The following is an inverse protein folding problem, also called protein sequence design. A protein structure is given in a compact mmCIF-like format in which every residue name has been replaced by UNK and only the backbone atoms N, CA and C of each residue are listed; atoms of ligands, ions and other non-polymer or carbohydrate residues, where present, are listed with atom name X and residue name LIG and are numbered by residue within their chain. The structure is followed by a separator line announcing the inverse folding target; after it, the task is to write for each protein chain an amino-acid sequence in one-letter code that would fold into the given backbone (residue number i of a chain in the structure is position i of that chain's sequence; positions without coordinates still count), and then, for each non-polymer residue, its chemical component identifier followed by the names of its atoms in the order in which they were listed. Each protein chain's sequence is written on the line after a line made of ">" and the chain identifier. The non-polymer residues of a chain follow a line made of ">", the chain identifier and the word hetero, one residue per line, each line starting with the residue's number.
data_IF_745564587567
#
_entry.id   IF_745564587567
#
_cell.length_a   1.000
_cell.length_b   1.000
_cell.length_c   1.000
_cell.angle_alpha   90.00
_cell.angle_beta   90.00
_cell.angle_gamma   90.00
#
_symmetry.space_group_name_H-M   'P 1'
#
loop_
_entity.id
_entity.type
_entity.pdbx_description
1 polymer ?
#
# COMPACT_ATOMS: atom_id res chain seq x y z
N UNK A 1 11.98 -16.15 9.32
CA UNK A 1 12.18 -15.13 8.47
C UNK A 1 10.68 -14.19 8.50
N UNK A 2 10.84 -13.00 8.82
CA UNK A 2 9.79 -12.10 9.12
C UNK A 2 9.07 -11.70 7.44
N UNK A 3 8.06 -11.31 7.13
CA UNK A 3 7.90 -10.88 6.09
C UNK A 3 8.51 -9.29 5.77
N UNK A 4 8.64 -8.87 6.47
CA UNK A 4 9.41 -7.49 6.52
C UNK A 4 10.76 -7.95 5.78
N UNK A 5 11.94 -8.61 6.00
CA UNK A 5 12.69 -8.37 5.35
C UNK A 5 13.00 -9.35 4.33
N UNK A 6 11.40 -9.13 3.18
CA UNK A 6 11.32 -9.58 1.88
C UNK A 6 10.36 -9.31 1.63
N UNK A 7 9.91 -7.59 2.03
CA UNK A 7 8.29 -7.10 1.91
C UNK A 7 8.54 -6.85 0.29
N UNK A 8 7.40 -6.88 -0.59
CA UNK A 8 7.24 -6.60 -1.89
C UNK A 8 6.14 -5.72 -2.07
N UNK A 9 6.26 -4.85 -2.04
CA UNK A 9 5.38 -3.62 -2.41
C UNK A 9 4.84 -3.69 -3.62
N UNK A 10 5.70 -4.57 -4.65
CA UNK A 10 5.27 -3.79 -6.29
C UNK A 10 4.43 -3.93 -7.09
N UNK A 11 3.20 -4.53 -6.30
CA UNK A 11 1.66 -4.64 -6.53
C UNK A 11 0.70 -4.19 -4.80
N UNK A 12 0.24 -3.30 -4.70
CA UNK A 12 -0.53 -2.81 -3.19
C UNK A 12 -1.81 -2.78 -3.49
N UNK A 13 -2.58 -3.57 -2.88
CA UNK A 13 -4.30 -3.42 -3.14
C UNK A 13 -4.63 -2.59 -1.61
N UNK A 14 -4.99 -1.42 -2.05
CA UNK A 14 -5.82 -1.04 -0.45
C UNK A 14 -7.57 -1.28 -0.71
N UNK A 15 -8.11 -1.94 0.24
CA UNK A 15 -9.24 -2.49 0.22
C UNK A 15 -10.54 -1.78 1.26
N UNK A 16 -11.75 -1.71 1.55
CA UNK A 16 -12.49 -1.57 2.28
C UNK A 16 -13.85 -2.13 1.66
N UNK A 17 -14.71 -1.94 2.47
CA UNK A 17 -16.02 -2.11 2.00
C UNK A 17 -16.66 -0.80 1.18
N UNK A 18 -16.35 0.03 1.37
CA UNK A 18 -16.60 1.70 0.98
C UNK A 18 -16.12 1.23 -1.02
N UNK A 19 -15.65 0.49 -1.27
CA UNK A 19 -14.83 0.65 -2.29
C UNK A 19 -15.17 -0.48 -3.49
N UNK A 20 -15.94 -1.35 -2.56
CA UNK A 20 -15.85 -2.89 -3.66
C UNK A 20 -17.42 -3.12 -4.77
N UNK A 21 -18.24 -2.25 -4.33
CA UNK A 21 -19.91 -2.24 -5.05
C UNK A 21 -20.58 -3.13 -4.51
N UNK A 22 -20.26 -3.15 -3.12
CA UNK A 22 -21.29 -4.21 -2.54
C UNK A 22 -21.24 -5.85 -2.32
N UNK A 23 -19.16 -6.17 -3.06
CA UNK A 23 -18.94 -7.35 -2.94
C UNK A 23 -18.47 -7.80 -1.54
N UNK A 24 -18.20 -8.57 -0.72
CA UNK A 24 -16.86 -9.29 0.12
C UNK A 24 -15.91 -8.52 -0.32
N UNK A 25 -15.04 -7.95 0.88
CA UNK A 25 -13.52 -7.64 0.57
C UNK A 25 -12.66 -8.54 0.39
N UNK A 26 -12.85 -9.64 1.35
CA UNK A 26 -12.37 -10.82 1.33
C UNK A 26 -11.78 -11.70 -0.44
N UNK A 27 -13.47 -11.37 -1.03
CA UNK A 27 -13.55 -12.16 -2.05
C UNK A 27 -11.89 -11.31 -3.41
N UNK A 28 -12.62 -9.65 -3.25
CA UNK A 28 -11.63 -9.14 -3.79
C UNK A 28 -10.23 -8.98 -3.69
N UNK A 29 -9.78 -9.29 -2.30
CA UNK A 29 -8.26 -9.89 -1.85
C UNK A 29 -7.93 -10.94 -2.32
N UNK A 30 -9.31 -11.89 -1.95
CA UNK A 30 -8.37 -13.54 -3.27
C UNK A 30 -8.28 -13.08 -4.45
N UNK A 31 -9.19 -12.28 -4.85
CA UNK A 31 -8.75 -12.22 -6.80
C UNK A 31 -7.59 -11.21 -6.76
N UNK A 32 -7.06 -10.51 -6.23
CA UNK A 32 -6.25 -9.55 -6.61
C UNK A 32 -4.69 -10.09 -5.89
N UNK A 33 -4.84 -10.99 -5.04
CA UNK A 33 -3.59 -11.93 -4.40
C UNK A 33 -3.19 -13.09 -5.72
N UNK A 34 -4.18 -13.59 -5.81
CA UNK A 34 -4.69 -15.14 -6.70
C UNK A 34 -3.71 -13.96 -7.91
N UNK A 35 -4.17 -13.32 -8.82
CA UNK A 35 -3.40 -12.19 -9.59
C UNK A 35 -1.85 -12.07 -9.63
N UNK A 36 -1.29 -12.10 -8.50
CA UNK A 36 -0.18 -11.60 -7.95
C UNK A 36 0.03 -10.15 -7.27
N UNK A 37 -0.98 -9.73 -6.96
CA UNK A 37 -0.75 -8.74 -5.64
C UNK A 37 0.08 -9.11 -4.69
N UNK A 38 1.40 -8.22 -4.06
CA UNK A 38 2.26 -8.72 -3.03
C UNK A 38 1.97 -7.74 -1.76
N UNK A 39 1.07 -7.29 -1.60
CA UNK A 39 0.11 -6.34 -0.48
C UNK A 39 -0.68 -5.87 -0.27
N UNK A 40 -1.66 -5.78 0.64
CA UNK A 40 -3.00 -6.10 1.11
C UNK A 40 -3.01 -5.14 1.85
N UNK A 41 -3.50 -3.67 1.98
CA UNK A 41 -3.87 -2.99 3.27
C UNK A 41 -5.94 -2.99 3.22
N UNK A 42 -6.19 -3.10 4.65
CA UNK A 42 -7.34 -3.02 4.95
C UNK A 42 -7.70 -1.39 5.25
N UNK A 43 -8.46 -0.73 4.89
CA UNK A 43 -8.63 0.22 5.32
C UNK A 43 -10.15 0.94 4.87
N UNK A 44 -10.70 1.00 6.35
CA UNK A 44 -12.39 1.97 6.36
C UNK A 44 -12.22 3.24 6.88
N UNK A 45 -13.04 4.11 6.56
CA UNK A 45 -13.02 5.27 7.28
C UNK A 45 -13.96 5.44 8.21
N UNK A 46 -14.98 4.56 8.56
CA UNK A 46 -16.46 4.43 8.59
C UNK A 46 -16.37 2.98 9.65
N UNK A 47 -16.03 2.76 9.46
CA UNK A 47 -15.86 1.02 10.11
C UNK A 47 -15.60 1.09 11.43
N UNK A 48 -16.21 0.40 12.29
CA UNK A 48 -15.85 0.46 13.62
C UNK A 48 -14.39 -0.64 13.87
N UNK A 49 -14.13 -0.83 15.40
CA UNK A 49 -12.41 -1.37 15.23
C UNK A 49 -13.28 -2.72 15.16
N UNK A 50 -14.27 -3.15 16.13
CA UNK A 50 -14.30 -4.59 15.39
C UNK A 50 -15.20 -5.33 14.20
N UNK A 51 -15.46 -4.58 13.64
CA UNK A 51 -15.43 -4.56 12.48
C UNK A 51 -14.23 -4.57 11.59
N UNK A 52 -13.40 -3.82 11.20
CA UNK A 52 -11.77 -3.66 10.65
C UNK A 52 -11.22 -5.09 11.43
N UNK A 53 -11.47 -4.96 12.25
CA UNK A 53 -10.78 -6.76 13.06
C UNK A 53 -11.36 -8.07 12.06
N UNK A 54 -12.28 -7.84 12.05
CA UNK A 54 -13.60 -8.70 11.16
C UNK A 54 -12.73 -9.21 9.38
N UNK A 55 -12.63 -7.60 9.14
CA UNK A 55 -12.69 -7.46 7.92
C UNK A 55 -11.15 -7.80 7.84
N UNK A 56 -9.99 -7.96 8.31
CA UNK A 56 -8.78 -8.49 8.89
C UNK A 56 -8.33 -10.12 8.72
N UNK A 57 -9.43 -9.93 9.67
CA UNK A 57 -9.12 -11.70 9.94
C UNK A 57 -9.75 -12.46 8.53
N UNK A 58 -11.18 -11.77 7.78
CA UNK A 58 -11.32 -12.04 6.24
C UNK A 58 -10.61 -12.25 4.85
N UNK A 59 -9.64 -10.99 5.03
CA UNK A 59 -8.62 -10.73 4.28
C UNK A 59 -7.42 -11.71 4.40
N UNK A 60 -7.00 -11.96 5.86
CA UNK A 60 -6.01 -13.18 6.07
C UNK A 60 -6.43 -14.51 5.70
N UNK A 61 -7.39 -14.97 6.02
CA UNK A 61 -8.34 -16.42 5.71
C UNK A 61 -7.92 -16.12 4.12
N UNK A 62 -8.31 -15.54 3.25
CA UNK A 62 -8.61 -15.19 1.74
C UNK A 62 -7.12 -15.43 1.42
N UNK A 63 -6.15 -14.89 1.83
CA UNK A 63 -4.80 -14.53 1.48
C UNK A 63 -3.83 -16.28 2.03
N UNK A 64 -4.35 -16.39 3.01
CA UNK A 64 -4.13 -18.26 3.18
C UNK A 64 -4.65 -19.25 2.67
N UNK A 65 -5.69 -19.06 2.24
CA UNK A 65 -6.01 -20.04 1.63
C UNK A 65 -5.77 -20.48 0.06
N UNK A 66 -5.44 -18.99 -0.50
CA UNK A 66 -4.65 -18.67 -1.78
C UNK A 66 -2.93 -19.32 -1.68
N UNK A 67 -3.02 -20.08 -0.24
CA UNK A 67 -1.15 -20.33 -0.34
C UNK A 67 -0.31 -19.17 -0.36
N UNK A 68 -0.39 -18.06 0.23
CA UNK A 68 0.71 -17.15 -0.05
C UNK A 68 0.59 -15.96 1.01
N UNK A 69 0.22 -17.00 2.19
CA UNK A 69 0.60 -16.32 3.67
C UNK A 69 1.78 -15.66 4.66
N UNK A 70 2.90 -16.32 3.38
CA UNK A 70 4.12 -16.19 3.64
C UNK A 70 4.63 -15.34 2.70
N UNK A 71 4.13 -15.05 1.79
CA UNK A 71 4.70 -14.28 0.60
C UNK A 71 3.77 -12.51 0.19
N UNK A 72 2.61 -12.80 1.10
CA UNK A 72 1.94 -11.30 1.14
C UNK A 72 1.47 -10.51 2.14
N UNK A 73 2.04 -9.18 2.46
CA UNK A 73 1.74 -8.72 3.58
C UNK A 73 0.39 -8.03 3.72
N UNK A 74 -0.17 -8.27 4.68
CA UNK A 74 -1.33 -7.96 4.97
C UNK A 74 -1.47 -6.49 6.36
N UNK A 75 -1.58 -5.44 5.81
CA UNK A 75 -1.44 -4.17 6.45
C UNK A 75 -2.99 -3.58 6.95
N UNK A 76 -2.93 -2.92 8.48
CA UNK A 76 -4.09 -2.07 8.27
C UNK A 76 -4.14 -0.80 8.43
N UNK A 77 -4.84 -0.09 7.56
CA UNK A 77 -4.46 1.73 7.76
C UNK A 77 -5.02 2.29 9.06
N UNK A 78 -4.34 3.45 9.20
CA UNK A 78 -4.25 4.57 10.33
C UNK A 78 -4.37 3.26 11.79
N UNK A 79 -5.02 2.12 12.10
CA UNK A 79 -5.74 1.47 12.98
C UNK A 79 -4.36 0.81 13.81
N UNK A 80 -3.93 1.18 15.22
CA UNK A 80 -2.97 0.78 15.39
C UNK A 80 -3.35 -0.40 16.22
N UNK A 81 -4.79 0.10 17.40
CA UNK A 81 -5.68 -0.62 18.03
C UNK A 81 -6.30 -1.44 17.67
N UNK A 82 -6.69 -1.40 15.94
CA UNK A 82 -6.69 -2.67 15.32
C UNK A 82 -5.63 -3.89 14.97
N UNK A 83 -4.88 -3.62 14.45
CA UNK A 83 -3.45 -4.41 14.92
C UNK A 83 -3.55 -5.09 15.69
N UNK A 84 -3.54 -4.55 16.75
CA UNK A 84 -2.66 -4.47 18.19
C UNK A 84 -4.20 -6.16 18.42
N UNK A 85 -5.00 -5.72 18.62
CA UNK A 85 -6.44 -6.59 18.54
C UNK A 85 -6.18 -7.98 17.66
N UNK A 86 -6.08 -7.68 16.63
CA UNK A 86 -6.10 -8.62 15.67
C UNK A 86 -5.15 -9.39 15.94
N UNK A 87 -3.33 -9.07 16.05
CA UNK A 87 -2.60 -10.08 16.22
C UNK A 87 -2.90 -11.04 17.87
N UNK A 88 -3.51 -10.06 18.64
CA UNK A 88 -3.80 -11.18 20.08
C UNK A 88 -4.85 -12.06 20.04
N UNK A 89 -5.75 -11.62 18.88
CA UNK A 89 -6.46 -12.35 18.43
C UNK A 89 -6.16 -13.87 17.40
N UNK A 90 -4.77 -13.71 17.27
CA UNK A 90 -3.92 -14.93 15.97
C UNK A 90 -4.20 -14.45 14.90
N UNK A 91 -5.17 -13.34 14.41
CA UNK A 91 -5.05 -12.79 13.30
C UNK A 91 -3.82 -11.97 12.87
N UNK A 92 -3.40 -13.36 11.55
CA UNK A 92 -2.34 -12.15 10.62
C UNK A 92 -2.65 -11.31 10.54
N UNK A 93 -1.73 -10.45 10.76
CA UNK A 93 -1.34 -8.60 10.50
C UNK A 93 0.08 -8.84 10.34
N UNK A 94 0.41 -8.50 9.44
CA UNK A 94 1.86 -7.76 9.04
C UNK A 94 2.39 -6.60 9.76
N UNK A 95 1.71 -5.50 9.49
CA UNK A 95 1.90 -4.32 9.78
C UNK A 95 0.53 -3.32 9.78
N UNK A 96 1.26 -1.71 9.85
CA UNK A 96 0.22 -0.70 9.62
C UNK A 96 0.86 -0.06 8.56
N UNK A 97 -0.05 0.63 7.47
CA UNK A 97 0.07 2.22 6.96
C UNK A 97 -0.55 3.07 7.76
N UNK A 98 0.22 4.69 7.80
CA UNK A 98 -0.29 5.55 8.52
C UNK A 98 0.18 6.77 7.42
N UNK A 99 -1.14 8.43 8.11
CA UNK A 99 -0.83 9.29 7.14
C UNK A 99 -0.01 10.30 8.60
N UNK A 100 -0.22 11.35 8.01
CA UNK A 100 1.09 12.52 8.52
C UNK A 100 -0.16 13.26 9.75
N UNK A 101 -1.31 13.10 10.22
CA UNK A 101 -2.38 12.68 10.94
C UNK A 101 -2.41 11.61 11.85
N UNK A 102 -2.10 11.26 11.75
CA UNK A 102 -2.17 9.55 12.31
C UNK A 102 -1.45 9.58 13.43
N UNK A 103 -1.61 8.41 14.15
CA UNK A 103 -0.50 8.13 15.17
C UNK A 103 0.80 7.86 14.73
N UNK A 104 2.03 8.69 14.91
CA UNK A 104 3.55 8.44 14.94
C UNK A 104 4.01 7.31 14.40
N UNK A 105 4.63 7.04 13.53
CA UNK A 105 5.21 6.27 12.45
C UNK A 105 6.22 5.15 13.69
N UNK A 106 6.91 6.23 14.24
CA UNK A 106 8.17 5.75 15.44
C UNK A 106 7.13 5.17 16.41
N UNK A 107 6.09 5.46 17.02
CA UNK A 107 4.75 4.72 18.34
C UNK A 107 4.65 3.41 17.81
N UNK A 108 3.97 3.60 16.31
CA UNK A 108 3.65 2.26 15.65
C UNK A 108 4.75 0.89 15.32
N UNK A 109 6.12 1.91 15.50
CA UNK A 109 7.41 0.82 15.42
C UNK A 109 7.50 0.29 16.95
N UNK A 110 7.90 1.31 17.80
CA UNK A 110 8.15 0.84 19.22
C UNK A 110 6.63 -0.91 19.60
N UNK A 111 5.22 -0.29 19.66
CA UNK A 111 3.89 -1.39 19.86
C UNK A 111 4.23 -2.54 18.86
N UNK A 112 4.95 -2.26 17.58
CA UNK A 112 4.46 -3.45 16.73
C UNK A 112 5.73 -4.38 16.74
N UNK A 113 6.69 -3.99 17.21
CA UNK A 113 8.22 -4.36 17.16
C UNK A 113 9.57 -4.48 15.47
N UNK A 114 10.41 -4.76 15.32
CA UNK A 114 11.05 -4.63 14.48
C UNK A 114 10.75 -5.74 13.22
N UNK A 115 9.72 -6.70 13.75
CA UNK A 115 9.27 -7.83 12.67
C UNK A 115 8.30 -6.94 11.98
N UNK A 116 7.72 -6.07 12.17
CA UNK A 116 6.27 -5.48 11.82
C UNK A 116 6.38 -4.60 10.53
N UNK A 117 5.86 -4.71 9.69
CA UNK A 117 6.07 -3.48 8.90
C UNK A 117 4.89 -1.92 8.80
N UNK A 118 6.15 -0.75 8.89
CA UNK A 118 5.41 0.43 9.12
C UNK A 118 5.44 1.15 7.84
N UNK A 119 4.38 1.65 7.19
CA UNK A 119 4.46 2.71 5.97
C UNK A 119 3.60 3.83 6.21
N UNK A 120 4.15 4.50 5.46
CA UNK A 120 4.20 6.27 5.76
C UNK A 120 3.91 6.80 4.53
N UNK A 121 2.24 7.90 4.70
CA UNK A 121 1.98 8.58 3.71
C UNK A 121 3.35 9.73 3.70
N UNK A 122 3.93 10.25 2.51
CA UNK A 122 4.82 11.03 2.59
C UNK A 122 4.04 12.43 2.01
N UNK A 123 4.47 13.47 2.92
CA UNK A 123 3.64 15.06 3.05
C UNK A 123 3.56 15.45 1.56
N UNK A 124 2.84 15.93 0.81
CA UNK A 124 2.60 16.89 -0.33
C UNK A 124 3.11 18.04 -0.32
N UNK A 125 3.43 18.46 0.28
CA UNK A 125 3.97 19.81 0.37
C UNK A 125 5.24 19.42 1.13
N UNK A 126 6.09 20.13 0.05
CA UNK A 126 8.14 19.66 0.09
C UNK A 126 8.17 18.44 0.06
N UNK A 127 7.40 17.54 -0.46
CA UNK A 127 7.68 16.16 -1.30
C UNK A 127 8.85 15.51 -1.05
N UNK A 128 10.09 16.62 -2.35
CA UNK A 128 10.95 16.15 -2.38
C UNK A 128 11.96 15.92 -1.04
N UNK A 129 12.13 17.30 -0.34
CA UNK A 129 12.65 17.87 0.54
C UNK A 129 12.74 16.91 1.84
N UNK A 130 11.20 16.52 2.04
CA UNK A 130 10.65 15.81 3.08
C UNK A 130 11.08 14.22 2.98
N UNK A 131 10.98 13.44 2.03
CA UNK A 131 11.50 11.95 2.17
C UNK A 131 13.23 11.87 2.05
N UNK A 132 13.83 13.25 1.97
CA UNK A 132 15.26 13.25 2.05
C UNK A 132 15.58 13.41 3.64
N UNK A 133 14.99 13.90 3.90
CA UNK A 133 15.21 14.63 5.68
C UNK A 133 14.49 13.80 6.40
N UNK A 134 13.43 12.84 6.21
CA UNK A 134 12.45 12.49 7.37
C UNK A 134 13.32 11.37 7.88
N UNK A 135 13.04 11.18 9.10
CA UNK A 135 14.01 9.95 9.83
C UNK A 135 13.01 8.85 9.10
N UNK A 136 13.55 7.66 8.63
CA UNK A 136 13.12 6.75 8.22
C UNK A 136 13.44 5.73 8.86
N UNK A 137 14.15 5.42 10.08
CA UNK A 137 14.37 4.46 10.99
C UNK A 137 13.07 3.74 11.17
N UNK A 138 11.98 4.12 11.53
CA UNK A 138 10.94 3.44 12.22
C UNK A 138 10.00 2.84 11.06
N UNK A 139 10.43 3.81 10.15
CA UNK A 139 9.27 3.36 8.47
C UNK A 139 10.19 2.31 7.38
N UNK A 140 9.10 1.98 6.33
CA UNK A 140 9.45 0.45 5.45
C UNK A 140 9.75 0.92 4.31
N UNK A 141 8.78 2.01 3.72
CA UNK A 141 8.20 2.75 2.70
C UNK A 141 7.66 3.65 2.70
N UNK A 142 7.48 4.43 2.00
CA UNK A 142 6.83 5.77 1.56
C UNK A 142 5.68 5.60 1.02
N UNK A 143 4.31 5.98 0.94
CA UNK A 143 3.63 5.93 0.14
C UNK A 143 3.61 7.44 -0.45
N UNK A 144 3.37 7.70 -1.66
CA UNK A 144 3.49 8.78 -2.52
C UNK A 144 1.96 9.00 -3.35
N UNK A 145 1.90 10.35 -3.65
CA UNK A 145 0.90 10.36 -5.00
C UNK A 145 0.07 11.65 -4.70
N UNK A 146 -0.88 11.89 -5.13
CA UNK A 146 -1.53 11.49 -6.51
C UNK A 146 -1.27 11.26 -7.88
N UNK A 147 -1.21 10.59 -8.43
CA UNK A 147 -0.44 10.43 -9.40
C UNK A 147 -1.86 10.86 -10.89
N UNK A 148 -3.14 11.00 -10.73
CA UNK A 148 -4.17 11.56 -10.98
C UNK A 148 -5.23 11.99 -10.32
N UNK A 149 -5.95 12.71 -10.05
CA UNK A 149 -6.70 13.18 -9.23
C UNK A 149 -7.77 12.19 -8.80
N UNK A 150 -7.99 12.14 -7.76
CA UNK A 150 -9.00 10.79 -7.30
C UNK A 150 -10.14 11.32 -5.98
N UNK A 151 -11.70 10.77 -6.72
CA UNK A 151 -12.43 10.48 -5.34
C UNK A 151 -12.58 9.67 -4.28
N UNK A 152 -11.48 8.92 -4.56
CA UNK A 152 -11.19 7.58 -3.15
C UNK A 152 -11.01 8.24 -2.03
N UNK A 153 -9.83 9.07 -2.06
CA UNK A 153 -9.10 10.08 -1.01
C UNK A 153 -9.41 11.87 -1.48
N UNK A 154 -10.09 12.18 -1.34
CA UNK A 154 -10.32 13.65 -1.70
C UNK A 154 -9.34 14.50 -1.22
N UNK A 155 -8.43 14.49 0.11
CA UNK A 155 -7.88 14.82 0.96
C UNK A 155 -6.25 14.62 0.44
N UNK A 156 -6.26 13.41 -0.81
CA UNK A 156 -4.74 13.27 -1.00
C UNK A 156 -4.47 13.94 -2.19
N UNK A 157 -3.06 14.39 -1.85
CA UNK A 157 -1.97 15.41 -2.25
C UNK A 157 -2.38 16.97 -2.34
N UNK A 158 -3.45 17.26 -1.22
CA UNK A 158 -3.62 18.45 -0.74
C UNK A 158 -2.28 19.45 -0.33
N UNK A 159 -1.85 20.60 -1.11
CA UNK A 159 -1.15 21.07 -0.49
C UNK A 159 -1.36 22.07 0.50
N UNK A 160 -0.46 23.17 0.90
CA UNK A 160 -1.34 24.00 2.14
C UNK A 160 -2.23 24.73 1.63
N UNK A 161 -2.82 25.09 0.57
CA UNK A 161 -3.88 26.41 0.36
C UNK A 161 -5.19 25.49 0.10
N UNK A 162 -4.96 24.07 0.08
CA UNK A 162 -6.21 22.97 -0.22
C UNK A 162 -6.60 22.32 -1.77
N UNK A 163 -5.51 22.87 -2.58
CA UNK A 163 -5.35 22.35 -3.72
C UNK A 163 -4.57 21.11 -3.97
N UNK A 164 -5.17 20.04 -4.97
CA UNK A 164 -4.85 18.62 -4.93
C UNK A 164 -3.38 19.10 -6.58
N UNK A 165 -2.24 18.54 -5.89
CA UNK A 165 -1.47 18.39 -6.37
C UNK A 165 -1.01 17.01 -6.62
N UNK A 166 -0.97 16.87 -8.32
CA UNK A 166 -0.69 15.26 -8.89
C UNK A 166 1.06 15.81 -8.81
N UNK A 167 1.35 14.01 -9.38
CA UNK A 167 2.89 13.89 -9.46
C UNK A 167 3.15 13.81 -11.57
N UNK A 168 4.05 13.79 -11.90
CA UNK A 168 4.36 13.49 -13.17
C UNK A 168 5.44 12.34 -12.92
N UNK A 169 5.73 11.86 -13.68
CA UNK A 169 6.09 10.55 -14.01
C UNK A 169 7.62 11.13 -13.79
N UNK A 170 8.48 12.27 -14.22
CA UNK A 170 9.44 12.71 -13.85
C UNK A 170 9.76 13.48 -12.78
N UNK A 171 8.63 13.63 -11.47
CA UNK A 171 8.49 14.01 -10.21
C UNK A 171 8.98 12.59 -9.67
N UNK A 172 8.08 11.52 -10.24
CA UNK A 172 7.98 10.19 -9.53
C UNK A 172 9.77 9.71 -9.40
N UNK A 173 10.18 9.82 -10.58
CA UNK A 173 11.57 9.61 -11.14
C UNK A 173 12.85 10.23 -10.20
N UNK A 174 12.56 11.53 -9.60
CA UNK A 174 13.04 12.07 -9.14
C UNK A 174 13.10 11.91 -7.20
N UNK A 175 11.79 11.40 -6.76
CA UNK A 175 11.29 10.80 -5.51
C UNK A 175 12.33 9.54 -5.91
N UNK A 176 11.92 8.85 -5.86
CA UNK A 176 12.24 7.28 -6.18
C UNK A 176 13.91 6.98 -5.79
N UNK A 177 14.77 8.80 -6.55
CA UNK A 177 16.07 8.67 -6.79
C UNK A 177 16.62 9.63 -5.07
N UNK A 178 16.02 10.13 -4.52
CA UNK A 178 15.67 10.99 -3.19
C UNK A 178 15.33 10.00 -2.02
N UNK A 179 14.98 9.69 -2.17
CA UNK A 179 14.29 8.70 -0.80
C UNK A 179 15.39 7.89 -0.39
N UNK A 180 15.63 7.40 1.02
CA UNK A 180 16.32 6.49 1.24
C UNK A 180 15.89 5.19 1.09
N UNK A 181 14.65 5.30 1.35
CA UNK A 181 13.92 3.70 1.54
C UNK A 181 12.87 3.73 0.19
N UNK A 182 11.88 2.68 0.11
CA UNK A 182 11.17 1.97 -0.86
C UNK A 182 10.31 3.36 -1.37
N UNK A 183 9.38 3.97 -2.22
CA UNK A 183 8.61 4.32 -2.48
C UNK A 183 7.29 3.77 -3.84
N UNK A 184 6.07 3.78 -3.04
CA UNK A 184 4.98 3.30 -3.55
C UNK A 184 3.79 4.30 -4.20
N UNK A 185 3.57 3.91 -5.22
CA UNK A 185 3.01 5.33 -5.99
C UNK A 185 1.33 4.77 -6.38
N UNK A 186 0.47 6.22 -5.90
CA UNK A 186 -1.30 5.58 -6.09
C UNK A 186 -1.83 6.89 -6.09
N UNK A 187 -2.91 6.50 -6.24
CA UNK A 187 -4.44 7.99 -6.56
C UNK A 187 -4.51 7.96 -7.92
N UNK A 188 -5.75 7.63 -8.07
CA UNK A 188 -5.99 7.69 -9.23
C UNK A 188 -4.94 6.85 -10.57
N UNK A 189 -4.56 5.87 -10.16
CA UNK A 189 -3.37 4.81 -11.21
C UNK A 189 -4.35 4.19 -11.93
N UNK A 190 -3.78 3.85 -13.28
CA UNK A 190 -4.81 3.14 -14.27
C UNK A 190 -3.50 2.08 -14.65
N UNK A 191 -4.30 1.44 -15.47
CA UNK A 191 -3.17 0.22 -16.16
C UNK A 191 -2.80 0.64 -17.68
N UNK A 192 -2.57 1.93 -18.00
CA UNK A 192 -2.10 2.73 -18.87
C UNK A 192 -0.53 3.46 -18.54
N UNK A 193 -1.45 3.56 -16.69
CA UNK A 193 0.42 4.19 -16.70
C UNK A 193 1.25 3.74 -15.72
N UNK A 194 0.96 1.84 -15.64
CA UNK A 194 1.90 0.93 -15.39
C UNK A 194 3.09 0.88 -16.09
N UNK A 195 3.50 1.26 -17.34
CA UNK A 195 4.20 0.59 -18.25
C UNK A 195 5.33 2.31 -17.38
N UNK A 196 4.89 3.39 -18.12
CA UNK A 196 5.61 4.48 -17.28
C UNK A 196 5.64 4.64 -16.17
N UNK A 197 4.82 4.36 -15.16
CA UNK A 197 5.57 4.17 -13.27
C UNK A 197 6.85 3.46 -13.26
N UNK A 198 6.58 1.84 -13.69
CA UNK A 198 7.85 0.79 -14.05
C UNK A 198 9.15 1.41 -14.00
N UNK A 199 8.97 2.49 -15.05
CA UNK A 199 10.16 2.82 -16.14
C UNK A 199 10.62 4.33 -14.69
N UNK A 200 10.04 4.86 -13.79
CA UNK A 200 10.76 5.43 -12.93
C UNK A 200 11.00 5.03 -11.69
N UNK A 201 11.29 3.99 -11.46
CA UNK A 201 12.55 3.56 -10.27
C UNK A 201 11.59 3.45 -8.92
N UNK A 202 10.41 3.55 -8.94
CA UNK A 202 9.85 3.78 -7.62
C UNK A 202 9.09 1.74 -7.56
N UNK A 203 8.71 1.36 -5.87
CA UNK A 203 9.54 0.32 -5.66
C UNK A 203 7.63 -0.22 -6.49
N UNK A 204 7.10 0.06 -6.28
CA UNK A 204 5.77 -0.61 -6.64
C UNK A 204 4.88 0.25 -7.02
N UNK A 205 3.34 0.58 -7.27
CA UNK A 205 2.31 0.73 -7.01
C UNK A 205 1.29 0.48 -6.73
N UNK A 206 0.21 1.20 -5.64
CA UNK A 206 -1.33 1.15 -4.97
C UNK A 206 -2.16 1.56 -5.66
N UNK A 207 -3.56 0.68 -5.98
CA UNK A 207 -4.75 1.04 -6.13
C UNK A 207 -5.98 0.61 -5.10
N UNK A 208 -7.21 0.98 -5.64
CA UNK A 208 -8.23 0.90 -4.44
C UNK A 208 -9.33 1.00 -5.74
N UNK A 209 -9.96 1.76 -6.25
CA UNK A 209 -11.16 1.90 -6.95
C UNK A 209 -10.79 1.07 -8.60
N UNK A 210 -9.35 0.68 -8.96
CA UNK A 210 -9.08 0.49 -10.46
C UNK A 210 -9.49 -1.56 -10.25
N UNK A 211 -9.31 -2.09 -8.73
CA UNK A 211 -9.60 -3.16 -9.02
C UNK A 211 -10.92 -3.54 -7.84
N UNK A 212 -11.25 -3.10 -6.57
CA UNK A 212 -12.26 -3.23 -5.89
C UNK A 212 -13.35 -2.78 -6.83
N UNK A 213 -13.41 -1.62 -7.60
CA UNK A 213 -14.78 -1.20 -8.37
C UNK A 213 -14.94 -1.81 -9.65
N UNK A 214 -14.25 -2.20 -10.25
CA UNK A 214 -14.15 -3.33 -11.84
C UNK A 214 -14.84 -4.45 -11.77
N UNK A 215 -15.41 -4.79 -12.94
CA UNK A 215 -16.68 -5.25 -13.52
C UNK A 215 -15.82 -6.90 -13.21
N UNK A 216 -15.15 -6.93 -13.31
CA UNK A 216 -13.85 -8.12 -13.39
C UNK A 216 -12.50 -8.13 -12.32
N UNK A 217 -12.63 -8.11 -10.91
CA UNK A 217 -11.42 -7.42 -10.04
C UNK A 217 -10.15 -8.10 -10.53
N UNK A 218 -10.31 -9.84 -11.21
CA UNK A 218 -9.41 -10.39 -10.83
C UNK A 218 -8.65 -10.47 -12.19
N UNK A 219 -9.63 -10.49 -13.19
CA UNK A 219 -8.94 -9.66 -14.48
C UNK A 219 -7.97 -8.41 -14.53
N UNK A 220 -8.70 -7.23 -13.94
CA UNK A 220 -7.82 -6.17 -13.80
C UNK A 220 -6.59 -6.23 -13.11
N UNK A 221 -6.90 -7.08 -11.88
CA UNK A 221 -5.58 -7.15 -10.92
C UNK A 221 -4.66 -7.86 -11.96
N UNK A 222 -4.79 -8.69 -12.58
CA UNK A 222 -3.96 -9.58 -13.79
C UNK A 222 -3.13 -8.67 -14.73
N UNK A 223 -4.01 -7.44 -15.29
CA UNK A 223 -3.43 -6.77 -15.72
C UNK A 223 -2.40 -5.64 -15.38
N UNK A 224 -2.81 -4.97 -14.31
CA UNK A 224 -1.83 -4.26 -13.15
C UNK A 224 -0.62 -5.23 -13.38
N UNK A 225 -1.08 -6.54 -12.84
CA UNK A 225 0.79 -7.05 -12.34
C UNK A 225 1.20 -7.73 -13.61
N UNK A 226 0.69 -7.89 -14.74
CA UNK A 226 1.43 -7.81 -15.93
C UNK A 226 2.23 -6.91 -16.69
N UNK A 227 1.67 -5.60 -16.78
CA UNK A 227 1.95 -4.71 -17.28
C UNK A 227 3.20 -4.22 -16.44
N UNK A 228 3.23 -4.23 -15.47
CA UNK A 228 4.23 -3.92 -13.97
C UNK A 228 5.05 -4.68 -14.19
N UNK A 229 5.52 -5.78 -14.43
CA UNK A 229 6.40 -6.92 -14.49
C UNK A 229 7.21 -6.81 -15.90
N UNK A 230 6.54 -6.27 -17.12
CA UNK A 230 6.76 -6.19 -18.26
C UNK A 230 7.07 -4.77 -18.53
N UNK A 231 7.37 -3.66 -17.01
CA UNK A 231 8.26 -2.40 -17.55
C UNK A 231 9.32 -2.54 -16.22
N UNK A 232 9.35 -2.96 -14.89
CA UNK A 232 10.21 -3.27 -14.14
C UNK A 232 11.81 -3.42 -14.68
N UNK A 233 12.66 -3.09 -14.50
CA UNK A 233 13.79 -3.47 -14.40
C UNK A 233 14.27 -4.66 -14.06
N UNK A 234 15.30 -5.43 -14.70
CA UNK A 234 15.22 -6.86 -13.98
C UNK A 234 15.28 -6.66 -12.20
N UNK A 235 15.40 -7.46 -11.52
CA UNK A 235 16.13 -7.46 -10.20
C UNK A 235 17.60 -7.14 -10.67
N UNK A 236 18.10 -6.22 -9.43
CA UNK A 236 19.45 -6.11 -9.74
C UNK A 236 20.04 -7.12 -8.41
N UNK A 237 20.28 -8.71 -9.65
CA UNK A 237 21.36 -9.40 -8.87
C UNK A 237 22.32 -8.74 -7.61
N UNK A 238 22.03 -9.47 -6.75
CA UNK A 238 22.93 -9.11 -5.66
C UNK A 238 23.42 -7.56 -5.31
N UNK A 239 22.85 -7.33 -4.01
CA UNK A 239 22.93 -6.28 -3.07
C UNK A 239 22.67 -6.93 -1.81
N UNK A 240 23.69 -7.79 -1.60
CA UNK A 240 23.83 -8.06 -0.04
C UNK A 240 24.27 -7.88 0.66
N UNK A 241 23.25 -7.53 1.47
CA UNK A 241 23.46 -6.40 3.14
C UNK A 241 23.35 -7.72 4.35
#
# INVERSE_FOLDING_TARGET
>A
MSIREHLDISAYLVAGPENTNGRPVAAIVRDAVEAGFTCVQIRSKVASARELIELTRQAADAIARAGRADRVALLVDDRLDVVLAARKQGIKVDGIHVGQSDIPAAVCREYLGEDSIVGLSARTHELFEYVRTANAGPIDYFGAGPLHETATKPDCGLDVDGKVVTRSFGDLAKLARLSPIPVVVGGGVKLADIPALAGTGVAGFFVVSAVCGAGDPKAEAAALVKAWRAGAPAPKDGAGR
#
